data_IF_608458098559
#
_entry.id   IF_608458098559
#
_cell.length_a   1.000
_cell.length_b   1.000
_cell.length_c   1.000
_cell.angle_alpha   90.00
_cell.angle_beta   90.00
_cell.angle_gamma   90.00
#
_symmetry.space_group_name_H-M   'P 1'
#
loop_
_entity.id
_entity.type
_entity.pdbx_description
1 polymer ?
#
# COMPACT_ATOMS: atom_id res chain seq x y z
N UNK A 1 67.06 35.20 -8.29
CA UNK A 1 65.97 35.66 -8.78
C UNK A 1 64.90 34.22 -8.62
N UNK A 2 64.62 34.01 -7.22
CA UNK A 2 64.01 32.44 -6.47
C UNK A 2 63.10 33.52 -5.56
N UNK A 3 61.80 34.07 -5.76
CA UNK A 3 61.07 34.71 -4.82
C UNK A 3 59.83 35.11 -5.73
N UNK A 4 58.89 34.48 -6.13
CA UNK A 4 57.94 34.53 -6.33
C UNK A 4 56.78 32.69 -7.08
N UNK A 5 57.29 31.58 -6.37
CA UNK A 5 56.05 30.39 -6.63
C UNK A 5 55.62 29.98 -5.24
N UNK A 6 55.30 30.79 -3.99
CA UNK A 6 55.03 30.12 -2.91
C UNK A 6 53.61 30.85 -2.45
N UNK A 7 53.23 31.90 -3.06
CA UNK A 7 51.98 32.39 -3.11
C UNK A 7 50.91 32.32 -3.60
N UNK A 8 51.34 31.59 -4.78
CA UNK A 8 49.88 31.22 -5.77
C UNK A 8 49.20 29.66 -5.72
N UNK A 9 50.48 28.98 -4.77
CA UNK A 9 49.35 27.82 -4.31
C UNK A 9 48.67 28.08 -3.03
N UNK A 10 48.52 28.44 -2.24
CA UNK A 10 47.92 28.92 -1.18
C UNK A 10 46.13 29.64 -1.74
N UNK A 11 46.24 29.97 -3.23
CA UNK A 11 45.03 30.55 -3.37
C UNK A 11 44.13 29.66 -3.69
N UNK A 12 44.10 28.23 -4.15
CA UNK A 12 43.74 27.66 -4.86
C UNK A 12 42.95 26.65 -3.72
N UNK A 13 43.63 26.56 -2.63
CA UNK A 13 43.03 25.73 -1.34
C UNK A 13 41.61 25.65 -0.52
N UNK A 14 41.36 27.05 -0.64
CA UNK A 14 40.09 27.85 -0.05
C UNK A 14 39.01 28.11 -1.05
N UNK A 15 39.09 26.95 -2.15
CA UNK A 15 37.70 26.49 -3.04
C UNK A 15 37.01 26.06 -1.80
N UNK A 16 35.75 26.65 -1.18
CA UNK A 16 34.94 26.83 0.20
C UNK A 16 33.98 25.51 -0.74
N UNK A 17 34.18 24.27 -0.39
CA UNK A 17 32.92 23.10 -0.50
C UNK A 17 32.15 23.50 -0.60
N UNK A 18 31.52 24.20 -1.77
CA UNK A 18 29.94 24.30 -2.27
C UNK A 18 29.67 22.97 -1.46
N UNK A 19 29.42 22.96 -0.30
CA UNK A 19 28.39 21.42 0.01
C UNK A 19 27.18 21.87 -0.92
N UNK A 20 26.61 20.82 -1.72
CA UNK A 20 25.48 20.46 -2.78
C UNK A 20 24.42 20.07 -1.62
N UNK A 21 23.53 21.20 -1.30
CA UNK A 21 22.26 20.37 -0.62
C UNK A 21 21.28 19.29 -1.29
N UNK A 22 21.30 18.20 -0.67
CA UNK A 22 21.08 17.28 -1.06
C UNK A 22 19.20 17.34 -0.30
N UNK A 23 18.22 17.68 -0.83
CA UNK A 23 17.32 16.86 -0.13
C UNK A 23 16.60 15.58 -0.32
N UNK A 24 16.21 15.12 0.89
CA UNK A 24 15.52 13.69 0.97
C UNK A 24 13.87 13.84 1.22
N UNK A 25 13.27 13.54 0.50
CA UNK A 25 12.00 13.32 0.86
C UNK A 25 11.07 11.79 1.24
N UNK A 26 11.16 11.91 2.38
CA UNK A 26 10.49 10.64 2.53
C UNK A 26 8.79 10.29 2.63
N UNK A 27 7.86 9.18 3.18
CA UNK A 27 6.76 8.89 3.41
C UNK A 27 6.12 9.44 4.46
N UNK A 28 6.87 9.20 5.27
CA UNK A 28 6.51 8.80 6.73
C UNK A 28 7.44 9.85 7.23
N UNK A 29 7.05 10.45 8.32
CA UNK A 29 8.10 11.14 9.86
C UNK A 29 9.01 9.99 10.61
N UNK A 30 8.64 9.16 10.26
CA UNK A 30 9.60 7.79 11.09
C UNK A 30 10.31 7.56 10.32
N UNK A 31 10.14 7.19 8.88
CA UNK A 31 11.25 6.55 7.86
C UNK A 31 12.35 7.85 7.67
N UNK A 32 11.78 9.00 7.67
CA UNK A 32 12.88 10.38 7.55
C UNK A 32 13.45 10.72 8.93
N UNK A 33 13.12 10.25 9.54
CA UNK A 33 14.38 10.01 10.78
C UNK A 33 15.21 8.91 10.92
N UNK A 34 14.59 7.74 10.62
CA UNK A 34 15.75 6.90 10.36
C UNK A 34 17.00 7.36 9.00
N UNK A 35 16.51 7.19 8.28
CA UNK A 35 17.19 8.37 7.01
C UNK A 35 18.39 9.26 7.54
N UNK A 36 17.70 10.27 7.96
CA UNK A 36 18.33 11.34 8.68
C UNK A 36 19.61 10.51 10.04
N UNK A 37 19.24 9.76 10.71
CA UNK A 37 20.16 8.77 11.61
C UNK A 37 21.35 8.46 10.74
N UNK A 38 21.06 6.94 9.35
CA UNK A 38 22.05 6.97 8.51
C UNK A 38 22.74 7.79 7.64
N UNK A 39 22.46 9.06 7.52
CA UNK A 39 23.33 10.27 7.05
C UNK A 39 23.83 11.47 7.54
N UNK A 40 23.60 11.19 8.91
CA UNK A 40 24.07 12.14 9.44
C UNK A 40 23.36 13.55 10.14
N UNK A 41 22.26 13.28 9.54
CA UNK A 41 21.72 14.81 9.73
C UNK A 41 20.77 15.10 11.19
N UNK A 42 21.58 15.14 11.85
CA UNK A 42 21.13 15.20 13.23
C UNK A 42 20.38 16.55 13.99
N UNK A 43 19.95 17.61 13.09
CA UNK A 43 19.78 18.52 13.54
C UNK A 43 18.45 18.77 13.47
N UNK A 44 17.66 18.74 14.13
CA UNK A 44 16.01 18.60 14.05
C UNK A 44 15.48 20.10 14.08
N UNK A 45 14.92 20.55 13.06
CA UNK A 45 14.04 21.35 12.69
C UNK A 45 12.55 21.08 12.58
N UNK A 46 11.27 22.10 12.76
CA UNK A 46 10.06 21.71 12.27
C UNK A 46 9.59 21.62 10.58
N UNK A 47 9.00 20.20 10.85
CA UNK A 47 8.73 19.13 9.37
C UNK A 47 10.28 19.25 8.81
N UNK A 48 11.70 18.99 9.17
CA UNK A 48 13.18 18.08 8.82
C UNK A 48 13.80 18.24 9.87
N UNK A 49 15.06 16.85 9.26
CA UNK A 49 16.36 16.67 9.89
C UNK A 49 17.28 17.37 8.74
N UNK A 50 18.53 17.90 9.56
CA UNK A 50 19.31 18.82 8.73
C UNK A 50 20.73 18.82 9.25
N UNK A 51 21.72 18.23 8.35
CA UNK A 51 23.20 17.66 8.52
C UNK A 51 23.85 17.18 7.87
N UNK A 52 25.53 17.17 7.49
CA UNK A 52 26.22 16.22 6.54
C UNK A 52 25.82 16.66 5.32
N UNK A 53 25.33 18.21 4.53
CA UNK A 53 25.05 18.29 3.36
C UNK A 53 23.66 17.64 3.21
N UNK A 54 22.72 17.55 3.91
CA UNK A 54 21.95 16.62 3.37
C UNK A 54 20.13 17.63 4.37
N UNK A 55 19.40 17.45 3.81
CA UNK A 55 18.19 18.00 4.68
C UNK A 55 16.81 17.36 4.38
N UNK A 56 16.34 16.10 5.46
CA UNK A 56 15.48 14.86 5.55
C UNK A 56 13.96 15.59 5.81
N UNK A 57 13.58 15.55 4.85
CA UNK A 57 11.85 15.76 5.10
C UNK A 57 10.92 15.01 4.78
N UNK A 58 9.56 15.12 4.72
CA UNK A 58 8.87 14.00 4.78
C UNK A 58 7.66 14.71 4.46
N UNK A 59 6.73 13.60 3.95
CA UNK A 59 5.23 13.83 3.82
C UNK A 59 4.48 12.78 5.24
N UNK A 60 3.21 13.05 5.28
CA UNK A 60 2.39 12.09 6.03
C UNK A 60 1.22 11.25 5.30
N UNK A 61 1.86 10.67 3.96
CA UNK A 61 0.51 10.56 3.12
C UNK A 61 0.33 11.34 2.06
N UNK A 62 -0.26 11.56 1.37
CA UNK A 62 -0.75 12.22 0.37
C UNK A 62 -0.95 13.93 0.69
N UNK A 63 0.09 14.46 0.94
CA UNK A 63 -0.19 16.17 0.47
C UNK A 63 -0.72 16.78 -0.64
N UNK A 64 -0.72 16.38 -1.66
CA UNK A 64 -1.47 16.73 -2.76
C UNK A 64 -2.56 15.34 -3.19
N UNK A 65 -3.23 15.89 -3.95
CA UNK A 65 -4.36 15.21 -4.17
C UNK A 65 -5.02 15.84 -5.77
N UNK A 66 -5.68 15.01 -6.96
CA UNK A 66 -6.61 15.44 -8.11
C UNK A 66 -7.40 16.73 -7.25
N UNK A 67 -7.29 17.36 -8.36
CA UNK A 67 -8.58 18.88 -8.25
C UNK A 67 -9.75 18.05 -7.88
N UNK A 68 -10.67 18.34 -7.18
CA UNK A 68 -12.71 18.38 -6.94
C UNK A 68 -12.77 18.85 -8.30
N UNK A 69 -14.25 18.85 -8.61
CA UNK A 69 -15.27 18.75 -9.49
C UNK A 69 -15.52 20.50 -9.42
N UNK A 70 -15.60 20.94 -8.45
CA UNK A 70 -15.68 22.15 -8.16
C UNK A 70 -14.41 22.97 -8.52
N UNK A 71 -13.16 22.51 -8.34
CA UNK A 71 -11.74 23.25 -9.13
C UNK A 71 -11.69 23.88 -10.65
N UNK A 72 -12.32 22.45 -11.23
CA UNK A 72 -12.55 22.43 -12.85
C UNK A 72 -13.68 22.96 -13.38
N UNK A 73 -14.82 23.46 -13.08
CA UNK A 73 -16.01 24.53 -13.05
C UNK A 73 -16.54 24.51 -12.21
N UNK A 74 -17.18 25.99 -11.98
CA UNK A 74 -17.49 26.37 -10.82
C UNK A 74 -18.85 25.84 -10.33
N UNK A 75 -19.89 25.65 -11.38
CA UNK A 75 -21.41 25.19 -11.31
C UNK A 75 -21.41 23.90 -11.09
N UNK A 76 -19.90 22.66 -11.16
CA UNK A 76 -19.66 21.48 -10.66
C UNK A 76 -19.50 21.59 -8.89
N UNK A 77 -19.70 22.03 -8.24
CA UNK A 77 -19.99 22.39 -7.02
C UNK A 77 -21.15 21.50 -6.58
N UNK A 78 -22.10 22.07 -6.89
CA UNK A 78 -23.53 20.98 -7.04
C UNK A 78 -23.85 19.94 -7.77
N UNK A 79 -24.94 19.47 -7.57
CA UNK A 79 -24.95 18.20 -7.52
C UNK A 79 -26.28 18.13 -8.75
N UNK A 80 -26.09 17.51 -9.91
CA UNK A 80 -26.75 17.76 -11.23
C UNK A 80 -26.54 16.46 -11.68
N UNK A 81 -27.84 15.95 -12.13
CA UNK A 81 -27.75 15.23 -13.42
C UNK A 81 -27.00 15.24 -14.76
N UNK A 82 -27.77 16.56 -14.98
CA UNK A 82 -27.38 17.32 -16.18
C UNK A 82 -25.41 17.27 -16.60
N UNK A 83 -24.69 17.39 -15.32
CA UNK A 83 -23.55 17.58 -15.34
C UNK A 83 -22.44 15.88 -15.63
N UNK A 84 -23.33 15.18 -15.43
CA UNK A 84 -22.63 14.09 -15.91
C UNK A 84 -22.58 13.50 -17.42
N UNK A 85 -21.51 12.90 -17.40
CA UNK A 85 -20.13 12.76 -16.98
C UNK A 85 -19.59 13.65 -16.66
N UNK A 86 -18.46 14.03 -15.59
CA UNK A 86 -17.61 14.91 -15.37
C UNK A 86 -16.63 14.50 -15.78
N UNK A 87 -16.13 15.19 -16.70
CA UNK A 87 -14.51 14.37 -17.82
C UNK A 87 -13.78 15.86 -17.79
N UNK A 88 -12.67 15.91 -16.92
CA UNK A 88 -12.00 17.43 -17.30
C UNK A 88 -11.02 17.47 -18.48
N UNK A 89 -10.78 17.99 -19.26
CA UNK A 89 -10.00 17.93 -20.33
C UNK A 89 -8.49 17.50 -19.98
N UNK A 90 -7.94 17.94 -18.82
CA UNK A 90 -6.66 17.95 -18.10
C UNK A 90 -7.00 17.70 -16.75
N UNK A 91 -6.09 16.68 -15.75
CA UNK A 91 -6.59 16.38 -14.46
C UNK A 91 -5.37 17.18 -14.23
N UNK A 92 -5.37 17.88 -12.64
CA UNK A 92 -3.96 18.27 -12.19
C UNK A 92 -4.61 18.58 -10.72
N UNK A 93 -3.52 18.26 -10.06
CA UNK A 93 -3.17 18.21 -8.86
C UNK A 93 -3.46 19.35 -7.78
N UNK A 94 -3.98 19.60 -6.67
CA UNK A 94 -3.90 20.91 -5.65
C UNK A 94 -3.27 19.99 -4.29
N UNK A 95 -2.20 20.59 -3.31
CA UNK A 95 -2.32 20.56 -1.85
C UNK A 95 -3.64 20.35 -1.50
N UNK A 96 -3.45 19.53 -0.60
CA UNK A 96 -5.11 19.08 0.26
C UNK A 96 -5.45 20.42 0.90
N UNK A 97 -6.51 20.67 1.34
CA UNK A 97 -6.91 22.15 2.18
C UNK A 97 -6.97 21.56 3.57
N UNK A 98 -5.98 21.67 4.00
CA UNK A 98 -5.84 21.15 5.52
C UNK A 98 -4.72 22.04 6.18
N UNK A 99 -4.75 22.88 7.22
CA UNK A 99 -3.41 23.99 7.32
C UNK A 99 -2.17 22.86 7.97
N UNK A 100 -2.28 21.34 8.28
CA UNK A 100 -1.24 21.24 8.65
C UNK A 100 -0.15 20.59 7.71
N UNK A 101 -1.13 19.84 6.33
CA UNK A 101 -0.68 19.65 5.29
C UNK A 101 -0.17 20.76 4.16
N UNK A 102 -0.57 21.99 4.44
CA UNK A 102 0.07 23.13 4.08
C UNK A 102 1.33 23.71 4.72
N UNK A 103 1.30 23.88 5.61
CA UNK A 103 2.87 24.29 6.76
C UNK A 103 4.06 22.98 6.09
N UNK A 104 3.19 21.99 5.95
CA UNK A 104 4.41 20.89 5.34
C UNK A 104 5.01 20.63 4.12
N UNK A 105 3.90 21.09 3.47
CA UNK A 105 3.73 21.29 2.36
C UNK A 105 4.89 22.98 1.83
N UNK A 106 5.01 23.68 2.75
CA UNK A 106 5.66 25.10 2.30
C UNK A 106 6.83 24.66 2.73
N UNK A 107 7.20 23.54 3.82
CA UNK A 107 8.81 23.72 4.34
C UNK A 107 9.54 22.65 3.35
N UNK A 108 8.85 21.70 2.49
CA UNK A 108 9.27 20.90 1.98
C UNK A 108 9.64 21.84 0.45
N UNK A 109 8.59 22.75 0.10
CA UNK A 109 8.97 24.25 -0.99
C UNK A 109 9.94 24.41 -0.83
N UNK A 110 9.94 25.12 0.50
CA UNK A 110 11.25 26.10 0.81
C UNK A 110 12.85 25.49 0.52
N UNK A 111 12.59 24.17 0.73
CA UNK A 111 14.16 22.76 0.57
C UNK A 111 14.36 22.86 -0.59
N UNK A 112 13.41 22.57 -1.11
CA UNK A 112 13.40 22.23 -2.85
C UNK A 112 13.82 23.20 -3.84
N UNK A 113 13.31 24.99 -3.23
CA UNK A 113 13.75 26.20 -3.88
C UNK A 113 15.40 26.13 -3.51
N UNK A 114 16.10 25.60 -2.71
CA UNK A 114 17.53 25.50 -2.20
C UNK A 114 17.92 24.34 -2.63
N UNK A 115 17.45 22.98 -3.37
CA UNK A 115 18.55 21.90 -3.58
C UNK A 115 18.96 21.80 -4.79
N UNK A 116 20.26 21.65 -4.75
CA UNK A 116 21.07 21.48 -5.85
C UNK A 116 20.60 19.86 -6.51
N UNK A 117 19.84 18.50 -5.64
CA UNK A 117 19.42 17.47 -5.90
C UNK A 117 18.20 17.41 -5.19
N UNK A 118 17.37 16.33 -5.56
CA UNK A 118 16.35 16.27 -4.92
C UNK A 118 16.22 14.35 -4.38
N UNK A 119 15.85 13.94 -3.42
CA UNK A 119 16.21 12.30 -3.35
C UNK A 119 14.78 11.75 -3.08
N UNK A 120 14.15 11.35 -3.95
CA UNK A 120 12.73 10.92 -3.45
C UNK A 120 13.01 9.99 -2.88
N UNK A 121 12.67 9.70 -1.38
CA UNK A 121 12.57 8.77 -0.70
C UNK A 121 11.03 8.25 -0.23
N UNK A 122 10.28 7.71 -1.17
CA UNK A 122 8.81 7.44 -0.52
C UNK A 122 8.74 5.76 -0.78
N UNK A 123 8.09 4.68 0.07
CA UNK A 123 8.30 3.61 -0.18
C UNK A 123 8.08 3.22 -1.05
N UNK A 124 8.83 1.41 -1.71
CA UNK A 124 8.93 1.31 -2.40
C UNK A 124 7.53 0.99 -3.65
N UNK A 125 6.91 0.94 -4.20
CA UNK A 125 5.58 0.82 -5.20
C UNK A 125 5.26 2.03 -5.57
N UNK A 126 4.13 1.94 -6.04
CA UNK A 126 3.58 2.75 -6.69
C UNK A 126 2.48 4.00 -6.50
N UNK A 127 2.83 3.45 -5.13
CA UNK A 127 2.03 4.99 -4.20
C UNK A 127 2.80 5.64 -3.61
N UNK A 128 3.70 5.01 -3.63
CA UNK A 128 5.16 6.23 -2.45
C UNK A 128 5.68 6.96 -3.73
N UNK A 129 6.25 6.32 -4.62
CA UNK A 129 6.49 7.19 -6.25
C UNK A 129 5.30 8.02 -6.76
N UNK A 130 4.25 7.53 -6.82
CA UNK A 130 2.78 8.51 -7.13
C UNK A 130 2.79 10.22 -5.90
N UNK A 131 2.54 9.95 -5.05
CA UNK A 131 2.79 10.26 -3.83
C UNK A 131 3.78 11.80 -3.74
N UNK A 132 5.60 10.73 -3.45
CA UNK A 132 6.41 12.10 -4.04
C UNK A 132 6.59 13.00 -5.19
N UNK A 133 6.05 11.86 -6.55
CA UNK A 133 6.21 12.97 -7.79
C UNK A 133 4.92 13.95 -7.80
N UNK A 134 4.12 14.13 -7.23
CA UNK A 134 3.12 14.74 -7.04
C UNK A 134 3.72 16.31 -6.21
N UNK A 135 4.03 16.08 -5.30
CA UNK A 135 4.85 17.10 -4.19
C UNK A 135 5.77 17.74 -4.81
N UNK A 136 6.99 16.92 -5.45
CA UNK A 136 7.82 17.56 -6.56
C UNK A 136 7.20 18.36 -7.60
N UNK A 137 6.43 17.88 -7.91
CA UNK A 137 5.79 18.79 -9.21
C UNK A 137 4.95 19.35 -8.83
N UNK A 138 3.79 19.90 -7.58
CA UNK A 138 3.30 20.87 -7.30
C UNK A 138 4.56 21.80 -6.74
N UNK A 139 5.15 21.46 -5.62
CA UNK A 139 6.76 22.13 -5.71
C UNK A 139 7.05 22.96 -6.63
N UNK A 140 7.01 22.99 -8.03
CA UNK A 140 7.37 23.43 -9.67
C UNK A 140 9.26 22.69 -9.63
N UNK A 141 9.90 22.48 -8.84
CA UNK A 141 10.80 21.94 -8.55
C UNK A 141 11.57 20.93 -10.33
N UNK A 142 12.54 21.52 -10.56
CA UNK A 142 13.13 21.38 -12.33
C UNK A 142 14.46 20.98 -12.22
N UNK A 143 15.30 20.52 -11.23
CA UNK A 143 16.54 20.36 -11.09
C UNK A 143 16.45 19.05 -10.90
N UNK A 144 17.86 18.27 -10.55
CA UNK A 144 18.01 16.21 -10.97
C UNK A 144 16.89 16.01 -9.78
N UNK A 145 16.49 15.01 -9.72
CA UNK A 145 15.94 13.82 -9.28
C UNK A 145 16.08 12.36 -9.23
N UNK A 146 16.74 11.85 -8.33
CA UNK A 146 17.43 10.56 -8.03
C UNK A 146 15.87 9.76 -7.19
N UNK A 147 15.93 8.47 -7.12
CA UNK A 147 14.99 7.72 -6.49
C UNK A 147 16.26 6.81 -5.54
N UNK A 148 15.51 6.46 -4.31
CA UNK A 148 15.88 5.11 -3.50
C UNK A 148 15.03 4.61 -3.60
N UNK A 149 15.57 3.46 -4.08
CA UNK A 149 14.35 1.80 -3.94
C UNK A 149 15.12 1.23 -2.72
N UNK A 150 14.40 1.24 -1.66
CA UNK A 150 14.62 -0.06 -0.36
C UNK A 150 13.11 -0.36 -0.42
N UNK A 151 13.29 -1.58 0.27
CA UNK A 151 12.08 -2.49 0.84
C UNK A 151 12.32 -2.80 1.90
N UNK A 152 13.39 -2.44 3.12
CA UNK A 152 13.73 -2.32 4.21
C UNK A 152 14.47 -1.17 5.12
N UNK A 153 14.60 -0.86 6.14
CA UNK A 153 14.67 0.08 6.54
C UNK A 153 16.23 0.13 7.70
N UNK A 154 17.15 -1.07 7.62
CA UNK A 154 17.88 -1.47 8.72
C UNK A 154 18.95 -0.18 7.86
N UNK A 155 19.95 0.02 8.90
CA UNK A 155 20.99 0.91 8.45
C UNK A 155 22.11 0.60 7.50
N UNK A 156 21.99 -0.36 7.10
CA UNK A 156 22.59 -1.10 5.97
C UNK A 156 22.00 -1.44 4.45
N UNK A 157 20.73 -1.51 4.42
CA UNK A 157 20.02 -1.35 3.69
C UNK A 157 19.64 -0.17 2.91
N UNK A 158 19.78 1.10 4.18
CA UNK A 158 19.46 2.48 3.51
C UNK A 158 21.03 3.15 2.68
N UNK A 159 22.26 2.51 3.71
CA UNK A 159 23.47 2.87 3.06
C UNK A 159 23.53 2.31 1.82
N UNK A 160 23.32 1.44 1.34
CA UNK A 160 23.26 0.72 0.11
C UNK A 160 22.24 1.36 -0.73
N UNK A 161 21.35 1.44 -0.19
CA UNK A 161 20.40 2.36 -1.29
C UNK A 161 20.88 3.44 -1.67
N UNK A 162 21.71 4.24 -0.53
CA UNK A 162 22.05 5.76 -1.13
C UNK A 162 23.12 5.69 -2.16
N UNK A 163 23.96 4.46 -1.99
CA UNK A 163 25.05 4.00 -3.10
C UNK A 163 24.87 3.35 -4.68
N UNK A 164 23.26 3.19 -4.69
CA UNK A 164 22.66 2.53 -5.53
C UNK A 164 21.35 3.77 -5.95
N UNK A 165 21.37 5.10 -6.13
CA UNK A 165 20.27 5.59 -6.17
C UNK A 165 20.33 5.76 -7.80
N UNK A 166 18.99 5.55 -8.56
CA UNK A 166 18.59 5.69 -9.65
C UNK A 166 17.81 6.97 -10.10
N UNK A 167 18.01 7.29 -11.41
CA UNK A 167 17.62 8.45 -11.82
C UNK A 167 15.75 8.35 -12.19
N UNK A 168 15.06 9.25 -12.23
CA UNK A 168 13.89 9.37 -11.30
C UNK A 168 13.16 8.84 -12.62
N UNK A 169 13.82 8.95 -14.03
CA UNK A 169 13.28 8.86 -15.30
C UNK A 169 13.12 7.15 -15.36
N UNK A 170 13.94 6.29 -14.69
CA UNK A 170 13.94 4.77 -14.80
C UNK A 170 12.11 4.32 -14.19
N UNK A 171 11.46 5.32 -13.53
CA UNK A 171 10.00 5.26 -12.56
C UNK A 171 9.12 5.86 -12.99
N UNK A 172 9.05 6.73 -14.54
CA UNK A 172 8.42 7.25 -14.95
C UNK A 172 7.14 6.66 -15.58
N UNK A 173 7.17 5.25 -15.80
CA UNK A 173 5.92 4.28 -15.48
C UNK A 173 5.30 3.69 -14.91
N UNK A 174 5.94 3.49 -13.84
CA UNK A 174 5.63 3.48 -12.47
C UNK A 174 4.94 4.39 -12.26
N UNK A 175 4.98 6.07 -12.36
CA UNK A 175 4.23 7.20 -12.15
C UNK A 175 2.33 7.09 -12.54
N UNK A 176 3.15 7.17 -14.40
CA UNK A 176 2.05 6.95 -14.80
C UNK A 176 0.84 5.98 -14.59
N UNK A 177 1.27 4.85 -14.00
CA UNK A 177 0.25 3.93 -14.05
C UNK A 177 -0.20 3.88 -12.48
N UNK A 178 0.49 4.60 -11.39
CA UNK A 178 -0.34 5.25 -10.48
C UNK A 178 -1.19 6.56 -10.65
N UNK A 179 -0.63 6.99 -11.59
CA UNK A 179 -1.27 8.65 -11.96
C UNK A 179 -2.69 7.94 -12.69
N UNK A 180 -2.64 7.06 -13.24
CA UNK A 180 -3.77 6.77 -14.50
C UNK A 180 -4.74 5.63 -13.30
N UNK A 181 -4.10 5.45 -12.44
CA UNK A 181 -5.31 4.45 -11.27
C UNK A 181 -6.02 5.90 -10.53
N UNK A 182 -5.13 6.80 -10.35
CA UNK A 182 -6.11 7.78 -9.77
C UNK A 182 -7.03 8.51 -10.29
N UNK A 183 -6.78 8.74 -11.59
CA UNK A 183 -7.54 9.35 -12.84
C UNK A 183 -8.82 8.58 -12.69
N UNK A 184 -8.63 7.13 -12.76
CA UNK A 184 -9.96 6.20 -13.23
C UNK A 184 -10.57 6.19 -11.90
N UNK A 185 -10.05 6.10 -10.45
CA UNK A 185 -10.66 6.15 -9.53
C UNK A 185 -11.43 7.45 -9.10
N UNK A 186 -10.87 8.59 -9.92
CA UNK A 186 -11.74 10.24 -9.48
C UNK A 186 -12.96 9.72 -10.28
N UNK A 187 -12.70 9.18 -11.86
CA UNK A 187 -13.49 9.53 -12.91
C UNK A 187 -14.77 8.54 -12.38
N UNK A 188 -14.28 7.34 -11.67
CA UNK A 188 -15.48 6.43 -10.79
C UNK A 188 -16.30 7.07 -9.90
N UNK A 189 -15.42 7.23 -8.99
CA UNK A 189 -15.90 7.55 -7.70
C UNK A 189 -16.95 8.70 -7.96
N UNK A 190 -16.42 10.13 -8.42
CA UNK A 190 -17.03 11.19 -8.66
C UNK A 190 -18.17 11.03 -9.58
N UNK A 191 -18.52 10.48 -10.69
CA UNK A 191 -19.85 10.41 -11.14
C UNK A 191 -20.61 9.22 -10.57
N UNK A 192 -20.18 8.27 -10.62
CA UNK A 192 -20.94 7.03 -10.01
C UNK A 192 -21.65 7.35 -8.54
N UNK A 193 -20.80 7.91 -7.48
CA UNK A 193 -21.31 8.74 -6.49
C UNK A 193 -22.71 8.84 -6.73
N UNK A 194 -21.95 10.49 -7.27
CA UNK A 194 -23.09 11.68 -8.07
C UNK A 194 -24.57 10.84 -8.46
N UNK A 195 -24.18 10.01 -9.51
CA UNK A 195 -25.27 9.60 -10.23
C UNK A 195 -26.55 8.23 -9.54
N UNK A 196 -25.56 7.61 -8.30
CA UNK A 196 -26.82 6.76 -8.08
C UNK A 196 -27.10 7.59 -6.50
N UNK A 197 -26.13 8.49 -6.25
CA UNK A 197 -27.12 9.18 -4.77
C UNK A 197 -28.23 9.99 -5.44
N UNK A 198 -27.78 10.71 -6.59
CA UNK A 198 -28.82 11.93 -7.05
C UNK A 198 -30.50 10.66 -7.41
N UNK A 199 -30.07 9.41 -8.07
CA UNK A 199 -31.33 8.56 -8.29
C UNK A 199 -31.33 7.82 -6.93
N UNK A 200 -30.67 7.89 -6.14
CA UNK A 200 -30.94 6.46 -5.10
C UNK A 200 -31.17 7.17 -3.78
N UNK A 201 -30.48 7.71 -3.79
CA UNK A 201 -29.86 8.40 -2.00
C UNK A 201 -31.10 9.18 -1.56
N UNK A 202 -31.28 8.88 -0.01
CA UNK A 202 -32.52 9.17 0.35
C UNK A 202 -31.93 10.98 1.18
N UNK A 203 -32.68 11.61 1.88
CA UNK A 203 -32.06 13.15 2.35
C UNK A 203 -31.24 12.61 3.13
N UNK A 204 -30.50 13.68 2.73
CA UNK A 204 -28.45 13.75 3.17
C UNK A 204 -28.14 12.07 3.40
N UNK A 205 -28.37 11.22 2.36
CA UNK A 205 -27.59 9.86 2.31
C UNK A 205 -26.79 9.87 1.31
N UNK A 206 -25.13 10.12 1.04
CA UNK A 206 -24.57 9.76 0.27
C UNK A 206 -24.31 7.78 0.02
N UNK A 207 -24.50 7.98 -1.34
CA UNK A 207 -24.42 6.31 -1.77
C UNK A 207 -22.76 6.43 -2.25
N UNK A 208 -21.67 6.07 -1.72
CA UNK A 208 -20.30 6.08 -2.29
C UNK A 208 -20.28 5.19 -3.15
N UNK A 209 -19.79 4.85 -4.27
CA UNK A 209 -19.24 3.85 -5.22
C UNK A 209 -17.90 4.00 -5.38
N UNK A 210 -16.96 2.71 -5.32
CA UNK A 210 -15.79 3.42 -5.89
C UNK A 210 -15.08 1.80 -6.24
N UNK A 211 -14.15 1.67 -7.19
CA UNK A 211 -13.41 0.33 -7.10
C UNK A 211 -13.11 -0.73 -5.98
N UNK A 212 -12.77 -0.13 -5.19
CA UNK A 212 -12.32 -1.30 -4.13
C UNK A 212 -13.84 -0.99 -2.69
N UNK A 213 -14.28 -0.30 -2.19
CA UNK A 213 -15.24 0.03 -1.11
C UNK A 213 -16.51 -1.19 -1.83
N UNK A 214 -16.70 -1.18 -3.01
CA UNK A 214 -18.29 -1.48 -3.22
C UNK A 214 -17.89 -2.83 -3.73
N UNK A 215 -17.13 -3.43 -4.13
CA UNK A 215 -17.21 -5.01 -4.28
C UNK A 215 -16.81 -5.55 -3.42
N UNK A 216 -15.87 -4.60 -2.32
CA UNK A 216 -15.90 -5.62 -0.79
C UNK A 216 -17.08 -5.36 -0.06
N UNK A 217 -18.08 -4.09 -0.38
CA UNK A 217 -19.32 -4.34 0.17
C UNK A 217 -20.13 -5.31 -0.53
N UNK A 218 -19.96 -5.38 -1.90
CA UNK A 218 -21.10 -7.03 -2.52
C UNK A 218 -20.46 -8.08 -2.03
N UNK A 219 -19.32 -8.13 -1.63
CA UNK A 219 -19.10 -9.89 -1.47
C UNK A 219 -19.56 -10.28 0.32
N UNK A 220 -19.53 -9.26 1.32
CA UNK A 220 -20.09 -9.21 2.74
C UNK A 220 -21.71 -9.43 2.24
N UNK A 221 -22.71 -8.50 1.48
CA UNK A 221 -24.22 -8.38 1.44
C UNK A 221 -24.24 -9.89 0.51
N UNK A 222 -23.49 -10.61 -0.44
CA UNK A 222 -23.74 -11.66 -1.09
C UNK A 222 -23.45 -12.84 0.26
N UNK A 223 -22.20 -13.03 0.96
CA UNK A 223 -22.29 -14.19 1.85
C UNK A 223 -23.40 -13.59 2.85
N UNK A 224 -23.73 -12.74 3.35
CA UNK A 224 -25.15 -12.86 3.93
C UNK A 224 -25.64 -13.37 3.53
N UNK A 225 -26.36 -12.93 2.03
CA UNK A 225 -27.68 -13.92 1.41
C UNK A 225 -27.44 -14.92 1.16
N UNK A 226 -26.14 -15.78 1.32
CA UNK A 226 -25.63 -17.06 1.11
C UNK A 226 -26.28 -17.65 2.49
N UNK A 227 -25.72 -16.80 3.40
CA UNK A 227 -26.14 -17.20 5.30
C UNK A 227 -27.71 -17.55 5.53
N UNK A 228 -28.23 -16.40 5.05
CA UNK A 228 -29.92 -16.27 5.43
C UNK A 228 -30.64 -17.24 4.76
N UNK A 229 -30.04 -17.79 3.33
CA UNK A 229 -31.06 -18.37 1.90
C UNK A 229 -30.41 -19.98 2.47
N UNK A 230 -29.71 -20.23 2.95
CA UNK A 230 -29.13 -21.45 3.68
C UNK A 230 -30.02 -22.75 3.48
N UNK A 231 -29.52 -23.41 2.79
CA UNK A 231 -30.70 -25.05 3.52
C UNK A 231 -29.86 -26.08 3.63
N UNK A 232 -30.02 -26.39 4.51
CA UNK A 232 -29.49 -27.58 5.11
C UNK A 232 -29.57 -28.79 4.14
N UNK A 233 -28.84 -29.03 3.23
CA UNK A 233 -28.88 -30.53 2.04
C UNK A 233 -28.45 -31.97 2.87
N UNK A 234 -28.91 -32.81 3.46
CA UNK A 234 -28.35 -33.86 4.03
C UNK A 234 -27.89 -34.46 3.11
N UNK A 235 -26.85 -35.37 3.90
CA UNK A 235 -26.35 -36.50 2.59
C UNK A 235 -25.44 -37.70 3.23
N UNK A 236 -25.33 -38.75 3.47
CA UNK A 236 -24.92 -40.00 4.06
C UNK A 236 -23.67 -40.76 3.43
N UNK A 237 -22.65 -40.56 4.28
CA UNK A 237 -21.25 -41.12 4.26
C UNK A 237 -20.95 -42.60 4.77
N UNK A 238 -20.35 -44.08 4.10
CA UNK A 238 -20.36 -45.10 4.22
C UNK A 238 -19.08 -45.40 4.85
N UNK A 239 -18.37 -45.48 6.07
CA UNK A 239 -17.07 -45.76 6.67
C UNK A 239 -17.28 -47.00 7.51
N UNK A 240 -16.56 -47.51 7.63
CA UNK A 240 -15.66 -49.35 8.05
C UNK A 240 -14.86 -48.72 8.99
N UNK A 241 -14.74 -49.56 9.92
CA UNK A 241 -13.39 -49.41 10.64
C UNK A 241 -12.92 -50.74 11.23
N UNK A 242 -11.33 -50.51 10.59
CA UNK A 242 -10.91 -51.88 11.40
C UNK A 242 -9.46 -51.74 11.91
N UNK A 243 -9.31 -52.46 13.15
CA UNK A 243 -8.35 -51.80 13.84
C UNK A 243 -8.02 -50.60 14.24
N UNK A 244 -8.90 -50.09 14.57
CA UNK A 244 -9.01 -48.41 15.02
C UNK A 244 -8.60 -47.41 13.69
N UNK A 245 -8.53 -48.10 12.64
CA UNK A 245 -8.27 -47.42 11.09
C UNK A 245 -9.81 -46.94 10.24
N UNK A 246 -10.26 -46.14 10.11
CA UNK A 246 -11.51 -45.73 9.59
C UNK A 246 -10.81 -45.91 7.77
N UNK A 247 -12.12 -46.38 7.27
CA UNK A 247 -11.87 -46.46 5.80
C UNK A 247 -13.40 -45.50 5.19
N UNK A 248 -12.95 -44.54 4.32
CA UNK A 248 -13.91 -43.99 4.22
C UNK A 248 -14.43 -44.53 2.75
N UNK A 249 -15.99 -44.55 2.02
CA UNK A 249 -15.86 -45.09 0.59
C UNK A 249 -15.45 -44.36 -0.42
N UNK A 250 -15.13 -44.98 -1.12
CA UNK A 250 -15.03 -44.05 -2.59
C UNK A 250 -15.98 -43.58 -3.34
N UNK A 251 -17.10 -44.54 -3.35
CA UNK A 251 -18.03 -43.46 -4.02
C UNK A 251 -18.47 -41.84 -3.44
N UNK A 252 -17.90 -41.41 -2.24
CA UNK A 252 -17.85 -40.20 -1.62
C UNK A 252 -19.42 -40.51 -0.82
N UNK A 253 -20.38 -39.36 -0.94
CA UNK A 253 -21.19 -38.96 -0.44
C UNK A 253 -22.54 -39.76 -1.25
N UNK A 254 -23.44 -40.02 -0.71
CA UNK A 254 -24.72 -40.58 -1.44
C UNK A 254 -25.97 -39.13 -0.57
N UNK A 255 -26.99 -38.86 -1.64
CA UNK A 255 -27.86 -38.21 -1.46
C UNK A 255 -28.75 -38.46 -1.09
N UNK A 256 -29.52 -39.50 -0.65
CA UNK A 256 -30.16 -40.34 0.05
C UNK A 256 -30.11 -40.88 1.06
N UNK A 257 -30.60 -41.80 2.22
CA UNK A 257 -30.56 -42.45 2.94
C UNK A 257 -30.58 -43.87 2.11
N UNK A 258 -31.74 -43.97 1.16
CA UNK A 258 -31.57 -44.92 0.86
C UNK A 258 -30.52 -45.61 -0.14
N UNK A 259 -30.05 -44.86 -0.98
CA UNK A 259 -28.88 -45.20 -1.65
C UNK A 259 -27.78 -45.77 -0.70
N UNK A 260 -27.40 -44.93 0.43
CA UNK A 260 -26.67 -45.05 1.36
C UNK A 260 -26.67 -46.21 1.62
N UNK A 261 -27.70 -46.94 2.07
CA UNK A 261 -28.34 -48.50 2.85
C UNK A 261 -28.19 -49.67 1.93
N UNK A 262 -28.74 -49.09 0.83
CA UNK A 262 -28.62 -50.29 -0.76
C UNK A 262 -27.14 -50.30 -0.90
N UNK A 263 -26.08 -49.17 -1.08
CA UNK A 263 -24.68 -49.73 -1.30
C UNK A 263 -24.25 -50.62 -0.19
N UNK A 264 -24.37 -50.05 1.63
CA UNK A 264 -23.74 -50.67 2.39
C UNK A 264 -24.46 -52.45 2.30
N UNK A 265 -26.03 -52.18 2.57
CA UNK A 265 -26.26 -53.72 2.40
C UNK A 265 -25.22 -54.48 0.81
N UNK A 266 -25.13 -54.07 -0.48
CA UNK A 266 -24.51 -54.62 -1.41
C UNK A 266 -22.96 -54.93 -1.12
N UNK A 267 -22.37 -54.45 -0.09
CA UNK A 267 -21.26 -54.45 0.64
C UNK A 267 -20.80 -55.37 2.13
N UNK A 268 -21.51 -55.12 2.52
CA UNK A 268 -22.00 -56.15 4.19
C UNK A 268 -21.56 -57.14 4.26
N UNK A 269 -21.63 -58.19 3.27
CA UNK A 269 -21.62 -59.84 3.39
C UNK A 269 -20.41 -60.29 2.69
N UNK A 270 -19.29 -58.90 2.49
CA UNK A 270 -18.08 -59.00 1.29
C UNK A 270 -16.72 -59.13 2.29
N UNK A 271 -16.25 -59.84 1.72
CA UNK A 271 -14.84 -60.08 2.99
C UNK A 271 -14.07 -58.62 2.11
N UNK A 272 -13.59 -57.85 2.78
CA UNK A 272 -12.60 -56.73 2.59
C UNK A 272 -10.90 -56.99 2.48
N UNK A 273 -10.62 -56.89 1.27
CA UNK A 273 -9.67 -57.20 1.05
C UNK A 273 -8.74 -55.76 1.02
N UNK A 274 -6.75 -55.41 1.35
CA UNK A 274 -6.53 -54.81 1.40
C UNK A 274 -5.79 -54.18 0.05
N UNK A 275 -6.18 -53.98 -1.36
CA UNK A 275 -5.83 -53.96 -2.25
C UNK A 275 -3.94 -53.68 -2.49
N UNK A 276 -4.29 -52.65 -2.25
CA UNK A 276 -2.99 -51.19 -1.98
C UNK A 276 -2.44 -50.47 -0.74
N UNK A 277 -1.42 -50.53 -0.70
CA UNK A 277 -0.76 -49.78 0.21
C UNK A 277 0.13 -48.93 -0.01
N UNK A 278 0.05 -47.61 -0.20
CA UNK A 278 0.95 -46.29 -0.88
C UNK A 278 1.51 -45.80 0.38
N UNK A 279 3.17 -45.96 0.66
CA UNK A 279 3.68 -45.04 1.02
C UNK A 279 4.59 -44.01 0.41
N UNK A 280 4.49 -42.86 0.99
CA UNK A 280 4.63 -41.35 -0.23
C UNK A 280 5.26 -40.70 1.13
N UNK A 281 6.81 -40.35 1.07
CA UNK A 281 7.37 -39.79 1.75
C UNK A 281 7.41 -38.18 1.29
N UNK A 282 6.82 -37.40 2.29
CA UNK A 282 6.28 -35.83 2.00
C UNK A 282 7.39 -35.20 2.96
N UNK A 283 7.66 -33.75 2.69
CA UNK A 283 8.74 -33.16 3.54
C UNK A 283 7.79 -31.97 4.02
N UNK A 284 7.73 -32.00 5.32
CA UNK A 284 6.92 -31.28 6.09
C UNK A 284 7.92 -29.81 6.48
N UNK A 285 7.31 -28.53 5.80
CA UNK A 285 8.20 -27.04 5.57
C UNK A 285 7.52 -26.52 6.96
N UNK A 286 8.61 -25.40 7.41
CA UNK A 286 8.05 -24.72 8.65
C UNK A 286 7.63 -23.83 7.64
N UNK A 287 5.85 -22.98 8.38
CA UNK A 287 5.31 -22.55 8.39
C UNK A 287 5.97 -21.01 7.55
N UNK A 288 5.29 -20.66 6.41
CA UNK A 288 6.19 -19.09 6.07
C UNK A 288 5.38 -17.90 7.36
N UNK A 289 6.73 -16.97 7.11
CA UNK A 289 6.51 -15.56 8.68
C UNK A 289 5.17 -15.17 7.80
N UNK A 290 4.68 -14.58 8.55
CA UNK A 290 3.29 -13.71 8.52
C UNK A 290 3.64 -12.68 7.94
N UNK A 291 2.65 -12.44 6.72
CA UNK A 291 2.37 -11.30 5.91
C UNK A 291 1.22 -10.73 7.00
N UNK A 292 0.76 -9.30 6.87
CA UNK A 292 0.14 -8.74 7.51
C UNK A 292 -1.45 -9.33 7.50
N UNK A 293 -2.16 -9.51 6.45
CA UNK A 293 -3.19 -10.35 6.72
C UNK A 293 -3.38 -11.52 7.12
N UNK A 294 -1.87 -13.04 6.95
CA UNK A 294 -1.74 -13.74 7.66
C UNK A 294 -1.99 -13.64 9.42
N UNK A 295 -1.08 -12.27 9.73
CA UNK A 295 -1.30 -12.13 10.94
C UNK A 295 -3.02 -12.02 11.50
N UNK A 296 -3.42 -10.83 10.63
CA UNK A 296 -4.71 -10.33 11.42
C UNK A 296 -5.51 -11.57 11.28
N UNK A 297 -5.53 -12.67 10.43
CA UNK A 297 -6.75 -13.87 10.64
C UNK A 297 -5.93 -15.00 11.95
N UNK A 298 -4.58 -14.74 11.76
CA UNK A 298 -4.29 -15.85 13.04
C UNK A 298 -4.77 -15.05 14.56
N UNK A 299 -4.57 -13.79 14.74
CA UNK A 299 -4.90 -13.35 15.77
C UNK A 299 -6.57 -13.04 16.15
N UNK A 300 -7.26 -13.24 14.77
CA UNK A 300 -8.60 -13.18 14.63
C UNK A 300 -9.00 -14.90 15.24
N UNK A 301 -8.11 -15.50 15.04
CA UNK A 301 -8.85 -17.15 15.23
C UNK A 301 -8.19 -17.20 16.74
N UNK A 302 -7.52 -16.68 17.14
CA UNK A 302 -7.02 -17.37 18.21
C UNK A 302 -7.51 -16.17 19.54
N UNK A 303 -7.56 -15.14 19.10
CA UNK A 303 -7.47 -13.87 20.21
C UNK A 303 -8.63 -13.02 20.55
N UNK A 304 -9.27 -13.70 19.19
CA UNK A 304 -10.69 -12.82 19.02
C UNK A 304 -10.16 -11.42 18.69
N UNK A 305 -8.99 -11.13 17.84
CA UNK A 305 -8.70 -9.20 17.98
C UNK A 305 -9.43 -8.92 16.44
N UNK A 306 -9.75 -7.60 16.69
CA UNK A 306 -10.29 -7.32 15.18
C UNK A 306 -8.55 -6.96 13.98
N UNK A 307 -8.78 -7.02 12.92
CA UNK A 307 -7.96 -6.64 12.18
C UNK A 307 -7.14 -5.15 12.26
N UNK A 308 -8.38 -4.13 12.77
CA UNK A 308 -7.64 -2.93 13.22
C UNK A 308 -6.71 -2.81 14.43
N UNK A 309 -7.29 -3.86 15.86
CA UNK A 309 -6.23 -4.07 16.84
C UNK A 309 -4.96 -4.53 16.67
N UNK A 310 -5.10 -5.74 15.77
CA UNK A 310 -4.30 -6.47 15.29
C UNK A 310 -3.07 -5.78 14.39
N UNK A 311 -3.09 -4.69 13.90
CA UNK A 311 -2.61 -3.80 12.74
C UNK A 311 -1.48 -2.19 14.68
N UNK A 312 -2.88 -1.94 14.50
CA UNK A 312 -1.85 -0.89 15.91
C UNK A 312 -1.34 -1.62 17.44
N UNK A 313 -1.57 -2.78 17.21
CA UNK A 313 -0.47 -3.66 17.95
C UNK A 313 0.87 -3.93 17.27
N UNK A 314 0.79 -4.92 16.09
CA UNK A 314 2.02 -4.47 15.33
C UNK A 314 2.75 -3.33 15.09
N UNK A 315 2.21 -2.37 14.92
CA UNK A 315 2.49 -1.10 14.96
C UNK A 315 3.32 -0.30 16.06
N UNK A 316 2.86 -0.69 17.36
CA UNK A 316 2.99 -0.21 18.78
C UNK A 316 4.52 -1.19 19.18
N UNK A 317 4.55 -2.07 19.12
CA UNK A 317 5.62 -2.94 18.84
C UNK A 317 6.60 -2.50 18.33
N UNK A 318 6.28 -1.94 16.84
CA UNK A 318 7.75 -1.94 16.03
C UNK A 318 8.15 -0.32 16.20
N UNK A 319 7.20 0.59 16.73
CA UNK A 319 7.49 1.42 17.14
C UNK A 319 8.63 1.96 18.85
N UNK A 320 8.05 0.41 20.02
CA UNK A 320 8.71 0.50 21.02
C UNK A 320 10.42 -0.24 20.26
N UNK A 321 11.69 -0.22 19.60
CA UNK A 321 12.16 -0.58 19.30
C UNK A 321 13.47 0.91 19.93
#
# INVERSE_FOLDING_TARGET
MIYNLSLTINFLCNAEKILLMKVCIAEKPSVAREIANVLGADKKHSGYFEGNGYAVTYTFGHLCTLMEPKDYKSYWKSWDLNDLPMLPEKFMTKVVDNDGVQKQFDVIKSLLDKADLVINCGDAGQEGELIQRWVINQAEYKGEVQRLWISSLTTEAIREGFQNLKPAEDYENLFYAGFSRAIGDWILGINATRLYTLKHGGYKQMLSVGRVQTPTLAMVVNRHKEIVNFKPVPYWELQTTYKEVNFNCEEGRFATEEEGKTFSDKVKESEFEIVSVTKKKGKEYAPRLFDLTGLQVYCNNKFSMTADDTLKTAQKLYEMK
#
